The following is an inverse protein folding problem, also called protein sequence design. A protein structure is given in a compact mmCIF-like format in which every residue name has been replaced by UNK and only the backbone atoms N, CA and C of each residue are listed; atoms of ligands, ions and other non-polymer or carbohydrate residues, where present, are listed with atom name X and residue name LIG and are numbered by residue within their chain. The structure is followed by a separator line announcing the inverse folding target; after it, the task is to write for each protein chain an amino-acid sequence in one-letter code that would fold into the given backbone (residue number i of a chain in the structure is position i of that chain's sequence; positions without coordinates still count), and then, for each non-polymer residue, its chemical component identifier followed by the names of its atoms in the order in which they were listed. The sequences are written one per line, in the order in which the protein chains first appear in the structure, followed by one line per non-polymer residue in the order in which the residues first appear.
data_IF_084218417628
#
_entry.id   IF_084218417628
#
_cell.length_a   1.000
_cell.length_b   1.000
_cell.length_c   1.000
_cell.angle_alpha   90.00
_cell.angle_beta   90.00
_cell.angle_gamma   90.00
#
_symmetry.space_group_name_H-M   'P 1'
#
loop_
_entity.id
_entity.type
_entity.pdbx_description
1 polymer ?
#
# COMPACT_ATOMS: atom_id res chain seq x y z
N UNK A 1 5.24 20.77 -10.25
CA UNK A 1 6.37 19.77 -8.52
C UNK A 1 6.10 18.05 -8.92
N UNK A 2 7.27 17.81 -9.19
CA UNK A 2 7.89 16.56 -9.13
C UNK A 2 7.14 15.19 -8.25
N UNK A 3 6.37 14.37 -8.50
CA UNK A 3 5.79 13.52 -7.95
C UNK A 3 5.56 12.38 -8.64
N UNK A 4 6.30 11.23 -8.28
CA UNK A 4 7.25 9.74 -9.36
C UNK A 4 6.46 8.73 -8.70
N UNK A 5 5.10 7.85 -9.22
CA UNK A 5 5.16 6.79 -8.57
C UNK A 5 5.79 5.93 -9.54
N UNK A 6 6.24 4.68 -8.81
CA UNK A 6 7.21 3.34 -9.06
C UNK A 6 6.88 2.36 -8.74
N UNK A 7 7.39 0.84 -9.08
CA UNK A 7 7.25 -0.27 -8.34
C UNK A 7 8.31 0.10 -6.97
N UNK A 8 8.26 -0.36 -5.65
CA UNK A 8 9.13 -0.72 -4.96
C UNK A 8 10.25 -1.86 -4.79
N UNK A 9 11.38 -1.56 -3.78
CA UNK A 9 12.28 -2.31 -4.31
C UNK A 9 12.36 -2.95 -3.13
N UNK A 10 13.31 -3.70 -2.50
CA UNK A 10 13.55 -3.93 -1.02
C UNK A 10 14.36 -2.88 -0.59
N UNK A 11 14.93 -1.92 -1.56
CA UNK A 11 15.93 -0.49 -0.96
C UNK A 11 14.85 0.25 -0.24
N UNK A 12 13.75 0.34 -0.59
CA UNK A 12 12.53 1.02 -0.02
C UNK A 12 11.96 0.43 1.40
N UNK A 13 12.38 -0.35 2.12
CA UNK A 13 12.03 -0.76 3.64
C UNK A 13 12.28 -0.04 4.85
N UNK A 14 13.23 0.72 4.49
CA UNK A 14 13.98 1.32 5.94
C UNK A 14 12.12 2.68 5.49
N UNK A 15 12.19 3.21 4.90
CA UNK A 15 11.47 4.20 4.44
C UNK A 15 10.24 3.69 4.47
N UNK A 16 9.52 2.95 4.15
CA UNK A 16 8.25 1.78 4.11
C UNK A 16 7.95 1.82 5.48
N UNK A 17 8.51 1.29 6.25
CA UNK A 17 8.61 1.06 7.89
C UNK A 17 8.92 2.63 8.61
N UNK A 18 9.57 3.30 8.26
CA UNK A 18 9.06 4.97 9.00
C UNK A 18 7.79 5.21 9.15
N UNK A 19 6.88 5.16 7.31
CA UNK A 19 5.17 5.64 7.28
C UNK A 19 4.80 4.61 8.01
N UNK A 20 4.96 3.28 8.35
CA UNK A 20 4.18 2.46 8.72
C UNK A 20 4.19 2.59 10.11
N UNK A 21 4.83 2.62 10.82
CA UNK A 21 5.37 3.37 12.36
C UNK A 21 4.49 4.37 13.05
N UNK A 22 4.22 5.09 11.89
CA UNK A 22 3.19 6.20 12.11
C UNK A 22 2.07 6.14 12.73
N UNK A 23 1.70 4.63 12.18
CA UNK A 23 0.42 3.75 12.46
C UNK A 23 -0.23 2.66 13.13
N UNK A 24 1.43 2.53 13.88
CA UNK A 24 0.99 0.95 14.78
C UNK A 24 -0.05 1.18 16.27
N UNK A 25 0.51 2.54 16.52
CA UNK A 25 -0.32 2.47 17.61
C UNK A 25 -1.81 3.54 17.29
N UNK A 26 -2.40 3.32 16.09
CA UNK A 26 -3.57 3.68 15.67
C UNK A 26 -4.57 2.08 15.11
N UNK A 27 -5.84 2.30 15.26
CA UNK A 27 -6.70 1.29 14.23
C UNK A 27 -6.65 0.97 12.69
N UNK A 28 -5.43 2.00 12.47
CA UNK A 28 -5.68 1.68 10.79
C UNK A 28 -4.68 0.71 10.44
N UNK A 29 -4.16 0.13 11.59
CA UNK A 29 -3.48 -1.33 11.18
C UNK A 29 -3.57 -2.16 12.37
N UNK A 30 -3.74 -3.62 12.03
CA UNK A 30 -4.42 -4.08 13.78
C UNK A 30 -2.81 -4.96 13.31
N UNK A 31 -2.10 -4.38 13.35
CA UNK A 31 -0.35 -5.03 13.52
C UNK A 31 -0.19 -4.44 15.60
N UNK A 32 0.43 -5.06 16.34
CA UNK A 32 0.36 -4.26 17.48
C UNK A 32 1.96 -4.11 17.71
N UNK A 33 2.77 -4.74 17.30
CA UNK A 33 4.12 -4.43 17.17
C UNK A 33 5.05 -3.95 15.64
N UNK A 34 5.99 -3.18 15.21
CA UNK A 34 6.32 -2.94 14.42
C UNK A 34 7.48 -3.88 13.79
N UNK A 35 6.85 -4.43 12.35
CA UNK A 35 7.73 -5.39 11.61
C UNK A 35 8.96 -5.08 11.86
N UNK A 36 9.53 -6.09 11.92
CA UNK A 36 10.91 -5.54 11.89
C UNK A 36 11.58 -5.61 10.26
N UNK A 37 13.32 -5.30 10.15
CA UNK A 37 13.17 -4.42 8.90
C UNK A 37 13.59 -6.20 7.59
N UNK A 38 13.74 -7.65 8.39
CA UNK A 38 13.98 -8.64 7.34
C UNK A 38 12.45 -8.86 7.36
N UNK A 39 11.29 -9.30 8.38
CA UNK A 39 9.96 -9.27 8.44
C UNK A 39 9.27 -8.35 7.18
N UNK A 40 9.51 -7.19 7.24
CA UNK A 40 9.07 -6.41 5.99
C UNK A 40 9.62 -6.54 4.72
N UNK A 41 10.98 -6.76 4.58
CA UNK A 41 11.18 -7.20 3.30
C UNK A 41 10.81 -9.28 2.95
N UNK A 42 10.70 -9.51 4.01
CA UNK A 42 10.10 -11.25 3.21
C UNK A 42 8.65 -10.94 2.88
N UNK A 43 8.14 -9.65 3.46
CA UNK A 43 6.80 -9.48 3.12
C UNK A 43 6.63 -8.57 1.63
N UNK A 44 7.38 -7.56 1.24
CA UNK A 44 7.57 -7.02 0.11
C UNK A 44 7.72 -8.00 -1.05
N UNK A 45 8.76 -9.47 -0.89
CA UNK A 45 9.47 -9.94 -1.42
C UNK A 45 8.26 -11.35 -1.83
N UNK A 46 7.78 -11.46 -1.10
CA UNK A 46 6.32 -11.97 -0.94
C UNK A 46 5.32 -11.74 -1.40
N UNK A 47 4.77 -11.02 -1.52
CA UNK A 47 3.52 -9.70 -2.61
C UNK A 47 4.05 -9.48 -3.84
N UNK A 48 5.13 -9.09 -4.17
CA UNK A 48 5.86 -8.55 -5.65
C UNK A 48 5.65 -9.94 -6.18
N UNK A 49 6.21 -10.99 -5.93
CA UNK A 49 5.68 -12.24 -6.89
C UNK A 49 4.34 -12.26 -7.77
N UNK A 50 3.40 -11.95 -7.13
CA UNK A 50 1.92 -11.96 -7.63
C UNK A 50 1.28 -10.62 -7.88
N UNK A 51 1.46 -9.66 -6.55
CA UNK A 51 0.98 -8.32 -6.94
C UNK A 51 1.53 -7.49 -6.84
N UNK A 52 1.46 -5.89 -7.46
CA UNK A 52 2.27 -4.78 -7.68
C UNK A 52 2.12 -4.24 -6.63
N UNK A 53 3.43 -3.37 -5.56
CA UNK A 53 3.49 -3.27 -4.86
C UNK A 53 4.57 -1.62 -5.34
N UNK A 54 3.56 -0.23 -5.35
CA UNK A 54 4.11 0.93 -5.67
C UNK A 54 4.05 1.74 -4.71
N UNK A 55 5.21 2.70 -4.98
CA UNK A 55 5.93 3.98 -3.94
C UNK A 55 5.49 5.19 -4.62
N UNK A 56 5.21 6.29 -3.81
CA UNK A 56 5.57 7.50 -3.90
C UNK A 56 6.17 8.33 -3.44
N UNK A 57 6.82 8.93 -4.94
CA UNK A 57 8.44 10.52 -4.50
C UNK A 57 7.49 11.37 -4.34
N UNK A 58 7.74 12.53 -3.79
CA UNK A 58 7.76 13.74 -3.65
C UNK A 58 9.36 14.61 -3.74
N UNK A 59 9.36 14.99 -4.52
CA UNK A 59 10.92 15.70 -4.30
C UNK A 59 11.85 14.68 -3.91
N UNK A 60 12.09 13.75 -4.17
CA UNK A 60 13.41 12.72 -4.00
C UNK A 60 12.83 11.89 -2.17
N UNK A 61 12.03 12.23 -2.15
CA UNK A 61 11.61 11.32 -0.97
C UNK A 61 10.22 10.33 -0.85
N UNK A 62 10.32 9.31 -0.55
CA UNK A 62 9.14 8.49 -0.77
C UNK A 62 8.04 8.87 0.82
N UNK A 63 6.91 9.46 -0.09
CA UNK A 63 6.08 9.97 0.61
C UNK A 63 4.69 9.25 1.23
N UNK A 64 4.81 7.87 0.59
CA UNK A 64 3.44 6.88 0.49
C UNK A 64 3.75 5.84 -0.05
N UNK A 65 2.65 4.71 0.09
CA UNK A 65 2.97 3.24 -0.49
C UNK A 65 2.08 3.10 -0.62
N UNK A 66 1.56 2.03 -1.64
CA UNK A 66 0.31 1.06 -1.85
C UNK A 66 0.41 0.00 -2.28
N UNK A 67 -0.32 -1.22 -1.72
CA UNK A 67 -0.02 -2.11 -2.30
C UNK A 67 -1.09 -3.30 -3.02
N UNK A 68 -1.21 -4.32 -3.41
CA UNK A 68 -2.51 -5.03 -3.27
C UNK A 68 -1.64 -6.32 -2.76
N UNK A 69 -2.64 -7.58 -2.47
CA UNK A 69 -2.47 -8.67 -2.22
C UNK A 69 -3.66 -9.56 -2.28
N UNK A 70 -3.71 -10.80 -1.96
CA UNK A 70 -4.60 -12.05 -2.52
C UNK A 70 -5.54 -11.88 -1.74
N UNK A 71 -7.50 -11.44 -1.82
CA UNK A 71 -8.05 -11.38 -0.59
C UNK A 71 -8.40 -12.35 0.42
N UNK A 72 -8.86 -13.42 -0.03
CA UNK A 72 -9.09 -14.74 0.55
C UNK A 72 -8.70 -15.78 0.41
N UNK A 73 -8.63 -16.85 0.78
CA UNK A 73 -7.58 -18.08 0.62
C UNK A 73 -8.02 -18.71 -0.48
N UNK A 74 -9.70 -19.73 -0.75
CA UNK A 74 -9.90 -19.78 -1.45
C UNK A 74 -9.98 -19.67 -2.96
N UNK A 75 -9.83 -20.73 -3.64
CA UNK A 75 -9.49 -20.70 -5.57
C UNK A 75 -10.38 -19.84 -6.02
N UNK A 76 -11.64 -19.69 -5.39
CA UNK A 76 -12.76 -19.16 -6.38
C UNK A 76 -12.75 -17.56 -5.86
N UNK A 77 -11.66 -17.20 -5.23
CA UNK A 77 -11.19 -15.47 -4.94
C UNK A 77 -10.30 -14.99 -5.74
N UNK A 78 -9.51 -15.97 -6.83
CA UNK A 78 -8.47 -15.83 -7.51
C UNK A 78 -8.63 -14.70 -8.38
N UNK A 79 -9.73 -14.01 -8.55
CA UNK A 79 -9.93 -12.58 -9.31
C UNK A 79 -10.60 -11.44 -8.78
N UNK A 80 -10.02 -11.66 -7.40
CA UNK A 80 -9.89 -10.11 -6.49
C UNK A 80 -8.40 -9.71 -5.43
N UNK A 81 -8.88 -8.74 -5.49
CA UNK A 81 -7.30 -8.27 -4.76
C UNK A 81 -7.89 -7.16 -3.49
N UNK A 82 -7.06 -7.41 -1.90
CA UNK A 82 -7.30 -6.72 -1.26
C UNK A 82 -5.94 -5.63 -1.32
N UNK A 83 -6.47 -4.10 -1.53
CA UNK A 83 -5.63 -2.88 -1.46
C UNK A 83 -5.17 -2.28 -0.37
N UNK A 84 -4.02 -1.95 -0.40
CA UNK A 84 -3.42 -1.56 1.14
C UNK A 84 -2.96 -0.02 0.89
N UNK A 85 -2.74 1.54 2.06
CA UNK A 85 -2.17 2.06 1.02
C UNK A 85 -1.89 3.01 2.71
N UNK A 86 -0.40 3.30 2.50
CA UNK A 86 -0.07 4.28 3.71
C UNK A 86 1.17 5.42 3.04
N UNK A 87 0.24 6.71 3.71
CA UNK A 87 0.61 7.63 3.57
C UNK A 87 1.23 8.34 4.59
N UNK A 88 2.56 9.49 4.57
CA UNK A 88 3.78 9.74 5.56
C UNK A 88 2.35 10.95 6.19
N UNK A 89 2.25 11.09 7.72
CA UNK A 89 1.23 11.87 7.74
C UNK A 89 0.81 13.30 7.36
N UNK A 90 2.24 14.02 7.22
CA UNK A 90 2.79 15.19 6.37
C UNK A 90 1.71 15.62 5.00
N UNK A 91 1.65 14.43 4.34
CA UNK A 91 1.39 13.97 3.03
C UNK A 91 0.11 13.38 2.52
N UNK A 92 -0.84 13.47 3.54
CA UNK A 92 -2.18 13.14 3.32
C UNK A 92 -3.08 14.31 2.85
N UNK A 93 -3.83 13.97 1.83
CA UNK A 93 -5.29 14.98 2.14
C UNK A 93 -4.51 16.22 0.44
N UNK A 94 -3.51 15.33 0.03
CA UNK A 94 -2.64 16.08 -1.27
C UNK A 94 -2.83 15.45 -2.32
N UNK A 95 -3.97 14.49 -2.64
CA UNK A 95 -4.16 13.57 -3.94
C UNK A 95 -2.78 12.35 -3.87
N UNK A 96 -1.98 11.85 -3.30
CA UNK A 96 -1.45 11.22 -3.68
C UNK A 96 -2.08 9.69 -3.48
N UNK A 97 -2.74 9.58 -2.30
CA UNK A 97 -3.91 8.71 -1.84
C UNK A 97 -4.38 7.71 -3.33
N UNK A 98 -4.96 8.90 -4.27
CA UNK A 98 -5.65 8.62 -5.34
C UNK A 98 -5.00 8.34 -6.16
N UNK A 99 -3.51 9.32 -6.73
CA UNK A 99 -2.74 8.95 -7.81
C UNK A 99 -1.88 7.62 -7.42
N UNK A 100 -1.82 6.95 -5.98
CA UNK A 100 -0.97 5.91 -6.02
C UNK A 100 -1.79 4.69 -6.19
N UNK A 101 -3.44 4.40 -5.93
CA UNK A 101 -4.61 3.91 -6.04
C UNK A 101 -5.04 3.38 -7.72
N UNK A 102 -4.95 5.09 -8.54
CA UNK A 102 -5.43 4.71 -9.74
C UNK A 102 -3.77 3.98 -10.33
N UNK A 103 -2.86 4.45 -10.31
CA UNK A 103 -1.52 3.54 -10.57
C UNK A 103 -2.14 2.17 -10.57
N UNK A 104 -2.36 1.63 -9.04
CA UNK A 104 -2.25 0.47 -8.76
C UNK A 104 -3.31 -0.65 -9.19
N UNK A 105 -4.67 0.13 -9.58
CA UNK A 105 -6.24 -0.27 -9.95
C UNK A 105 -5.76 -0.76 -11.79
N UNK A 106 -5.25 0.21 -12.20
CA UNK A 106 -4.46 0.53 -13.63
C UNK A 106 -3.74 -1.10 -13.60
N UNK A 107 -3.07 -1.39 -12.89
CA UNK A 107 -2.01 -2.92 -13.47
C UNK A 107 -2.63 -4.13 -12.70
N UNK A 108 -3.82 -3.73 -11.79
CA UNK A 108 -4.46 -4.79 -11.36
C UNK A 108 -5.40 -5.42 -12.66
N UNK A 109 -6.28 -4.34 -13.19
CA UNK A 109 -7.04 -4.37 -14.45
C UNK A 109 -6.56 -5.25 -15.60
N UNK A 110 -4.80 -4.62 -15.89
CA UNK A 110 -4.01 -5.55 -16.51
C UNK A 110 -3.69 -7.12 -16.40
N UNK A 111 -3.59 -7.08 -15.14
CA UNK A 111 -3.46 -8.41 -14.70
C UNK A 111 -4.39 -9.39 -14.08
N UNK A 112 -5.88 -8.52 -15.04
CA UNK A 112 -7.10 -9.87 -15.27
C UNK A 112 -7.79 -9.68 -14.02
N UNK A 113 -7.36 -9.15 -12.86
CA UNK A 113 -8.30 -8.84 -11.79
C UNK A 113 -9.39 -7.95 -11.85
N UNK A 114 -10.61 -8.94 -11.56
CA UNK A 114 -11.95 -8.00 -11.87
C UNK A 114 -12.44 -7.60 -10.15
N UNK A 115 -12.16 -7.81 -8.98
CA UNK A 115 -12.44 -6.71 -7.98
C UNK A 115 -11.94 -6.35 -7.28
N UNK A 116 -11.64 -5.36 -7.04
CA UNK A 116 -10.71 -4.39 -5.32
C UNK A 116 -11.56 -4.52 -4.67
N UNK A 117 -10.77 -4.86 -3.27
CA UNK A 117 -11.14 -4.68 -1.96
C UNK A 117 -10.37 -3.35 -0.99
N UNK A 118 -10.86 -2.49 -0.32
CA UNK A 118 -10.16 -1.67 0.70
C UNK A 118 -10.98 -1.57 2.24
N UNK A 119 -10.25 -1.76 2.83
CA UNK A 119 -10.70 -2.14 4.26
C UNK A 119 -10.25 -0.78 4.87
N UNK A 120 -11.03 -0.26 5.69
CA UNK A 120 -11.55 1.39 6.37
C UNK A 120 -11.65 1.01 7.46
N UNK A 121 -10.77 1.08 8.28
CA UNK A 121 -11.73 1.33 9.98
C UNK A 121 -12.40 2.63 10.17
N UNK A 122 -13.38 2.91 10.74
CA UNK A 122 -14.12 3.83 10.82
C UNK A 122 -13.71 4.21 12.42
N UNK A 123 -13.94 5.66 12.84
CA UNK A 123 -14.41 7.00 12.01
C UNK A 123 -13.16 7.24 10.96
N UNK A 124 -13.22 7.07 9.53
CA UNK A 124 -12.16 7.61 8.69
C UNK A 124 -12.63 8.25 7.48
N UNK A 125 -13.65 9.26 7.42
CA UNK A 125 -14.19 9.86 6.77
C UNK A 125 -13.53 9.94 5.01
N UNK A 126 -12.39 10.33 6.03
CA UNK A 126 -11.05 10.55 4.73
C UNK A 126 -11.02 9.68 3.45
N UNK A 127 -10.97 8.23 4.05
CA UNK A 127 -11.06 7.32 3.12
C UNK A 127 -11.80 6.45 2.79
N UNK A 128 -13.05 7.09 3.05
CA UNK A 128 -14.05 6.63 2.44
C UNK A 128 -14.88 6.72 1.13
N UNK A 129 -13.95 7.35 0.09
CA UNK A 129 -14.33 8.26 -0.89
C UNK A 129 -13.31 8.35 -1.70
#
# INVERSE_FOLDING_TARGET
MDIKVRLAGTGDVPQLLKIYEQYIDTPITFEYTLPTRQDFTKRILSLTKDYPYLVCEKQGRLVGYAYAHRHMEREAYQWNAELSIYLGRPYTSQGIGKRLYCALIELLEKQGVKNVYGGVTLPNVKSCI
#
